data_IF_512852137299
#
_entry.id   IF_512852137299
#
_cell.length_a   1.000
_cell.length_b   1.000
_cell.length_c   1.000
_cell.angle_alpha   90.00
_cell.angle_beta   90.00
_cell.angle_gamma   90.00
#
_symmetry.space_group_name_H-M   'P 1'
#
loop_
_entity.id
_entity.type
_entity.pdbx_description
1 polymer ?
#
# COMPACT_ATOMS: atom_id res chain seq x y z
N UNK A 1 -18.00 10.63 26.86
CA UNK A 1 -17.94 11.31 25.43
C UNK A 1 -16.61 11.05 24.34
N UNK A 2 -16.47 10.11 24.04
CA UNK A 2 -15.29 9.52 23.04
C UNK A 2 -14.80 10.21 21.75
N UNK A 3 -13.83 10.99 22.15
CA UNK A 3 -13.08 11.81 20.77
C UNK A 3 -13.22 11.70 19.91
N UNK A 4 -14.00 11.66 18.60
CA UNK A 4 -13.55 11.24 17.54
C UNK A 4 -12.35 11.04 17.09
N UNK A 5 -12.24 10.31 16.79
CA UNK A 5 -10.28 10.17 16.23
C UNK A 5 -10.21 10.72 14.82
N UNK A 6 -8.79 11.46 14.61
CA UNK A 6 -8.67 11.95 13.49
C UNK A 6 -9.02 11.13 12.10
N UNK A 7 -9.04 11.43 10.75
CA UNK A 7 -9.68 10.80 9.86
C UNK A 7 -8.46 9.89 9.28
N UNK A 8 -7.20 10.24 9.45
CA UNK A 8 -5.84 9.38 9.67
C UNK A 8 -5.75 8.61 10.79
N UNK A 9 -6.19 8.87 11.43
CA UNK A 9 -5.75 7.36 12.51
C UNK A 9 -6.76 6.40 11.77
N UNK A 10 -8.07 6.71 11.45
CA UNK A 10 -9.01 5.74 11.02
C UNK A 10 -8.60 4.91 10.09
N UNK A 11 -7.90 5.69 8.92
CA UNK A 11 -7.06 4.96 7.86
C UNK A 11 -6.24 3.95 8.14
N UNK A 12 -5.23 4.56 9.35
CA UNK A 12 -3.94 4.00 9.45
C UNK A 12 -4.82 2.93 10.35
N UNK A 13 -5.50 2.67 11.48
CA UNK A 13 -5.59 0.98 12.21
C UNK A 13 -6.64 0.62 12.11
N UNK A 14 -8.11 1.32 12.05
CA UNK A 14 -9.71 0.76 11.62
C UNK A 14 -9.38 -0.30 10.25
N UNK A 15 -9.54 0.96 9.38
CA UNK A 15 -9.48 0.81 7.65
C UNK A 15 -8.17 0.72 7.05
N UNK A 16 -7.55 -0.12 8.09
CA UNK A 16 -6.34 -1.04 7.46
C UNK A 16 -6.70 -2.19 6.70
N UNK A 17 -6.46 -2.36 4.96
CA UNK A 17 -7.43 -3.69 4.68
C UNK A 17 -6.57 -4.58 5.22
N UNK A 18 -5.33 -4.69 5.82
CA UNK A 18 -4.13 -6.10 6.23
C UNK A 18 -4.91 -6.21 7.93
N UNK A 19 -5.81 -5.59 8.75
CA UNK A 19 -6.36 -5.84 9.88
C UNK A 19 -6.47 -7.01 10.24
N UNK A 20 -7.64 -7.78 9.51
CA UNK A 20 -7.63 -9.34 9.68
C UNK A 20 -6.82 -10.29 9.60
N UNK A 21 -5.71 -9.85 9.08
CA UNK A 21 -4.41 -10.83 8.84
C UNK A 21 -3.88 -11.09 10.54
N UNK A 22 -4.48 -10.15 11.38
CA UNK A 22 -4.01 -10.46 12.78
C UNK A 22 -5.32 -11.25 13.29
N UNK A 23 -5.06 -12.73 13.62
CA UNK A 23 -5.56 -14.18 14.24
C UNK A 23 -6.05 -14.83 13.11
N UNK A 24 -5.27 -14.79 11.64
CA UNK A 24 -5.24 -15.81 10.72
C UNK A 24 -4.59 -16.82 11.26
N UNK A 25 -5.18 -18.19 11.62
CA UNK A 25 -4.11 -19.19 11.68
C UNK A 25 -2.60 -19.53 11.49
N UNK A 26 -2.56 -19.19 9.90
CA UNK A 26 -1.24 -19.10 9.61
C UNK A 26 -0.27 -17.92 9.47
N UNK A 27 -0.51 -17.16 9.78
CA UNK A 27 -0.25 -15.75 9.89
C UNK A 27 0.50 -15.04 11.35
N UNK A 28 1.17 -15.13 11.89
CA UNK A 28 1.98 -14.49 13.37
C UNK A 28 1.28 -12.88 13.44
N UNK A 29 0.94 -12.72 14.65
CA UNK A 29 0.70 -11.36 14.63
C UNK A 29 2.40 -10.44 14.48
N UNK A 30 3.16 -11.11 14.13
CA UNK A 30 4.19 -10.53 14.37
C UNK A 30 4.46 -10.33 12.39
N UNK A 31 4.13 -10.83 11.86
CA UNK A 31 3.74 -10.25 9.96
C UNK A 31 2.28 -9.75 9.79
N UNK A 32 1.72 -9.84 10.65
CA UNK A 32 0.46 -9.14 10.57
C UNK A 32 0.15 -7.61 10.87
N UNK A 33 1.40 -7.46 11.42
CA UNK A 33 1.82 -6.12 12.20
C UNK A 33 2.83 -5.51 10.83
N UNK A 34 3.39 -6.61 10.37
CA UNK A 34 4.35 -5.70 9.29
C UNK A 34 3.97 -5.53 8.11
N UNK A 35 2.58 -6.17 7.74
CA UNK A 35 1.40 -5.85 6.43
C UNK A 35 0.93 -4.32 6.41
N UNK A 36 0.28 -4.19 7.96
CA UNK A 36 -0.59 -3.36 8.29
C UNK A 36 0.72 -2.22 8.27
N UNK A 37 1.97 -1.99 8.40
CA UNK A 37 2.88 -0.93 8.12
C UNK A 37 3.53 -0.91 7.27
N UNK A 38 3.37 -2.05 6.49
CA UNK A 38 3.77 -1.55 4.77
C UNK A 38 2.35 -0.32 3.79
N UNK A 39 1.24 -0.70 4.51
CA UNK A 39 -0.05 0.01 4.11
C UNK A 39 -0.08 1.23 4.45
N UNK A 40 0.47 1.60 5.82
CA UNK A 40 0.46 2.70 6.73
C UNK A 40 1.52 3.31 5.84
N UNK A 41 2.95 2.65 5.21
CA UNK A 41 3.90 3.39 4.77
C UNK A 41 3.46 4.16 3.60
N UNK A 42 2.66 2.98 2.54
CA UNK A 42 2.23 3.48 1.55
C UNK A 42 1.26 4.95 1.32
N UNK A 43 0.42 4.88 2.37
CA UNK A 43 -0.55 5.45 2.88
C UNK A 43 -0.10 7.28 3.20
N UNK A 44 1.36 7.10 3.76
CA UNK A 44 2.64 8.30 3.89
C UNK A 44 2.88 8.82 2.86
N UNK A 45 3.03 7.80 1.99
CA UNK A 45 3.75 8.44 0.83
C UNK A 45 2.83 9.50 -0.34
N UNK A 46 1.66 8.63 -0.52
CA UNK A 46 0.12 8.71 -1.15
C UNK A 46 -0.55 10.48 -0.53
N UNK A 47 -0.10 10.82 0.64
CA UNK A 47 -1.10 11.44 1.02
C UNK A 47 0.08 13.05 1.03
N UNK A 48 1.45 12.65 0.63
CA UNK A 48 2.29 13.65 0.48
C UNK A 48 2.41 13.97 -1.20
N UNK A 49 1.77 13.38 -1.60
CA UNK A 49 1.51 13.40 -3.87
C UNK A 49 0.16 14.33 -3.82
N UNK A 50 1.21 15.83 -4.40
CA UNK A 50 -0.02 17.11 -4.46
C UNK A 50 -0.06 17.23 -6.36
N UNK A 51 -0.90 17.94 -6.59
CA UNK A 51 -1.11 18.37 -8.08
C UNK A 51 -0.10 19.05 -8.78
N UNK A 52 0.38 20.26 -7.36
CA UNK A 52 1.62 20.73 -8.19
C UNK A 52 2.86 20.20 -8.06
N UNK A 53 2.57 19.33 -8.24
CA UNK A 53 4.39 18.38 -7.92
C UNK A 53 4.79 18.41 -9.48
N UNK A 54 6.41 17.88 -9.24
CA UNK A 54 6.74 17.84 -10.70
C UNK A 54 6.51 16.59 -11.14
N UNK A 55 6.29 15.99 -12.24
CA UNK A 55 5.85 14.88 -12.53
C UNK A 55 7.03 13.64 -12.72
N UNK A 56 8.21 13.93 -12.54
CA UNK A 56 9.20 13.15 -12.52
C UNK A 56 8.97 12.43 -10.70
N UNK A 57 9.44 14.18 -9.53
CA UNK A 57 9.40 14.05 -8.63
C UNK A 57 8.36 12.99 -7.82
N UNK A 58 6.79 12.94 -8.46
CA UNK A 58 5.80 11.97 -8.39
C UNK A 58 6.25 10.69 -8.52
N UNK A 59 6.31 10.62 -9.78
CA UNK A 59 6.65 9.02 -10.40
C UNK A 59 7.94 8.23 -9.32
N UNK A 60 8.89 8.72 -9.42
CA UNK A 60 10.13 7.75 -8.54
C UNK A 60 9.60 8.49 -6.82
N UNK A 61 8.57 8.97 -6.29
CA UNK A 61 7.64 9.10 -4.80
C UNK A 61 7.49 7.71 -5.26
N UNK A 62 5.99 7.60 -6.31
CA UNK A 62 5.66 6.35 -6.02
C UNK A 62 6.31 5.05 -6.61
N UNK A 63 7.06 5.11 -6.92
CA UNK A 63 7.92 3.74 -7.67
C UNK A 63 8.97 3.36 -6.07
N UNK A 64 9.88 4.37 -5.69
CA UNK A 64 10.21 3.81 -4.72
C UNK A 64 8.84 3.29 -3.57
N UNK A 65 7.76 3.92 -3.52
CA UNK A 65 6.95 3.36 -2.70
C UNK A 65 6.20 1.71 -2.83
N UNK A 66 6.08 1.75 -3.97
CA UNK A 66 6.12 0.49 -4.20
C UNK A 66 6.95 -0.69 -4.46
N UNK A 67 8.26 -0.39 -4.84
CA UNK A 67 9.46 -0.98 -4.49
C UNK A 67 9.04 -1.77 -2.73
N UNK A 68 8.89 -0.66 -1.96
CA UNK A 68 9.46 -0.90 -0.52
C UNK A 68 8.42 -1.76 -0.26
N UNK A 69 6.81 -1.42 -0.69
CA UNK A 69 5.80 -1.86 -0.35
C UNK A 69 6.24 -3.65 -0.82
N UNK A 70 6.35 -3.78 -1.90
CA UNK A 70 6.67 -5.37 -2.34
C UNK A 70 7.94 -5.81 -1.67
N UNK A 71 8.93 -5.03 -0.89
CA UNK A 71 10.35 -5.23 -0.20
C UNK A 71 9.78 -5.90 0.96
N UNK A 72 8.67 -5.65 1.18
CA UNK A 72 8.17 -5.92 3.00
C UNK A 72 7.59 -7.30 2.55
N UNK A 73 6.66 -7.71 1.84
CA UNK A 73 6.06 -8.93 1.65
C UNK A 73 7.14 -9.89 1.50
N UNK A 74 8.17 -9.52 0.19
CA UNK A 74 9.12 -10.42 0.17
C UNK A 74 10.11 -11.04 0.73
N UNK A 75 10.20 -10.05 1.92
CA UNK A 75 11.02 -10.49 3.43
C UNK A 75 10.11 -11.66 3.96
N UNK A 76 8.45 -10.89 3.82
CA UNK A 76 7.81 -12.29 5.18
C UNK A 76 7.51 -13.23 4.25
N UNK A 77 7.40 -13.50 3.24
CA UNK A 77 7.88 -14.61 2.20
C UNK A 77 9.15 -15.78 2.57
N UNK A 78 10.41 -14.88 2.47
CA UNK A 78 11.60 -15.79 2.56
C UNK A 78 11.88 -16.02 3.65
N UNK A 79 10.83 -15.63 4.61
CA UNK A 79 11.30 -15.97 6.39
C UNK A 79 10.19 -17.26 6.78
N UNK A 80 8.91 -17.27 6.16
CA UNK A 80 8.09 -18.03 6.93
C UNK A 80 7.06 -18.44 5.62
N UNK A 81 7.08 -18.27 4.32
CA UNK A 81 6.36 -18.88 3.84
C UNK A 81 4.89 -19.16 3.68
N UNK A 82 4.62 -17.72 4.13
CA UNK A 82 2.80 -17.62 4.34
C UNK A 82 1.81 -16.90 3.46
N UNK A 83 2.67 -16.28 2.32
CA UNK A 83 1.74 -15.69 1.61
C UNK A 83 1.34 -16.19 0.24
N UNK A 84 0.24 -16.71 0.99
CA UNK A 84 -1.00 -18.15 0.05
C UNK A 84 -1.54 -17.23 -1.12
N UNK A 85 -1.97 -17.80 -2.15
CA UNK A 85 -3.36 -16.96 -3.12
C UNK A 85 -4.10 -16.02 -2.70
N UNK A 86 -4.68 -16.67 -1.60
CA UNK A 86 -5.41 -15.17 -0.81
C UNK A 86 -5.29 -13.75 -0.51
N UNK A 87 -3.75 -14.10 -0.44
CA UNK A 87 -2.79 -13.29 0.18
C UNK A 87 -2.51 -12.47 -0.55
N UNK A 88 -2.02 -12.98 -1.85
CA UNK A 88 -1.13 -12.26 -3.27
C UNK A 88 -2.40 -11.50 -3.52
N UNK A 89 -3.68 -12.05 -3.72
CA UNK A 89 -4.69 -11.08 -4.17
C UNK A 89 -5.20 -9.97 -3.44
N UNK A 90 -4.70 -10.08 -1.86
CA UNK A 90 -4.99 -9.17 -1.11
C UNK A 90 -4.45 -7.63 -1.35
N UNK A 91 -2.66 -8.41 -1.31
CA UNK A 91 -1.45 -7.29 -1.34
C UNK A 91 -1.46 -6.79 -2.60
N UNK A 92 -1.97 -7.59 -3.83
CA UNK A 92 -2.66 -6.74 -5.21
C UNK A 92 -3.15 -5.71 -5.05
N UNK A 93 -4.57 -6.10 -4.37
CA UNK A 93 -5.93 -5.27 -4.46
C UNK A 93 -5.64 -4.19 -3.77
N UNK A 94 -4.87 -3.94 -2.73
CA UNK A 94 -4.61 -2.99 -1.89
C UNK A 94 -4.24 -1.73 -2.25
N UNK A 95 -3.16 -2.56 -3.39
CA UNK A 95 -2.04 -1.51 -4.09
C UNK A 95 -2.60 -0.63 -4.97
N UNK A 96 -3.44 -1.43 -5.79
CA UNK A 96 -4.40 -1.14 -7.34
C UNK A 96 -5.20 -0.23 -6.54
N UNK A 97 -6.25 -0.08 -5.51
CA UNK A 97 -7.14 0.51 -5.12
C UNK A 97 -6.46 2.13 -4.64
N UNK A 98 -5.88 1.54 -4.18
CA UNK A 98 -4.80 3.08 -3.16
C UNK A 98 -4.13 3.56 -4.30
N UNK A 99 -3.55 2.97 -5.57
CA UNK A 99 -3.33 3.88 -6.70
C UNK A 99 -4.07 4.37 -7.75
N UNK A 100 -5.67 3.83 -7.78
CA UNK A 100 -6.97 3.73 -7.95
C UNK A 100 -7.14 5.10 -7.86
N UNK A 101 -7.61 5.43 -6.64
CA UNK A 101 -7.88 6.16 -5.14
C UNK A 101 -7.26 7.86 -5.44
N UNK A 102 -5.61 7.50 -5.79
CA UNK A 102 -4.80 8.94 -5.43
C UNK A 102 -4.65 9.13 -7.02
N UNK A 103 -4.99 8.31 -8.22
CA UNK A 103 -5.32 8.82 -9.27
C UNK A 103 -6.68 9.52 -9.70
N UNK A 104 -7.61 9.16 -9.08
CA UNK A 104 -9.15 9.54 -9.30
C UNK A 104 -8.93 10.97 -8.68
N UNK A 105 -8.17 11.19 -7.48
CA UNK A 105 -8.01 12.86 -6.58
C UNK A 105 -7.40 13.60 -7.58
N UNK A 106 -6.35 13.05 -7.90
CA UNK A 106 -5.11 14.27 -8.93
C UNK A 106 -5.89 14.61 -10.15
N UNK A 107 -6.58 13.63 -10.84
CA UNK A 107 -7.39 13.93 -11.94
C UNK A 107 -8.40 15.00 -11.50
N UNK A 108 -9.02 14.77 -10.54
CA UNK A 108 -10.27 16.09 -10.06
C UNK A 108 -9.53 16.95 -9.81
N UNK A 109 -8.27 17.23 -9.48
CA UNK A 109 -7.37 18.45 -9.47
C UNK A 109 -6.99 18.34 -11.00
N UNK A 110 -6.81 18.42 -12.01
CA UNK A 110 -6.25 18.24 -13.02
C UNK A 110 -5.11 18.04 -13.82
N UNK A 111 -4.68 17.32 -12.59
CA UNK A 111 -3.13 16.23 -12.84
C UNK A 111 -3.29 14.82 -12.97
N UNK A 112 -2.14 14.74 -13.78
CA UNK A 112 -2.40 13.57 -14.22
C UNK A 112 -0.34 13.07 -14.45
N UNK A 113 -0.41 12.39 -12.45
CA UNK A 113 0.64 12.36 -12.22
C UNK A 113 1.34 10.75 -11.98
N UNK A 114 -0.21 10.04 -11.86
CA UNK A 114 0.12 8.26 -11.52
C UNK A 114 -0.04 7.81 -12.91
N UNK A 115 0.88 7.13 -13.24
CA UNK A 115 0.86 5.95 -14.38
C UNK A 115 0.19 4.80 -13.28
N UNK A 116 -0.40 4.44 -13.11
CA UNK A 116 -1.12 2.61 -12.83
C UNK A 116 -0.58 2.16 -13.42
N UNK A 117 -0.70 1.86 -14.64
CA UNK A 117 -0.09 0.58 -15.04
C UNK A 117 1.21 0.37 -14.73
N UNK A 118 2.22 1.19 -15.40
CA UNK A 118 3.59 0.90 -14.99
C UNK A 118 4.19 0.74 -13.70
N UNK A 119 3.16 1.71 -12.78
CA UNK A 119 3.43 1.03 -10.94
C UNK A 119 3.26 -0.24 -11.19
N UNK A 120 2.10 -1.02 -11.70
CA UNK A 120 1.30 -2.46 -11.25
C UNK A 120 2.51 -3.19 -12.16
N UNK A 121 2.86 -2.32 -13.28
CA UNK A 121 3.63 -3.48 -14.01
C UNK A 121 5.27 -3.74 -13.08
N UNK A 122 5.61 -2.61 -12.61
CA UNK A 122 6.57 -2.59 -11.37
C UNK A 122 6.37 -3.55 -10.00
N UNK A 123 4.87 -3.54 -9.80
CA UNK A 123 5.11 -4.66 -8.79
C UNK A 123 5.29 -6.04 -9.54
N UNK A 124 4.57 -6.75 -10.36
CA UNK A 124 4.54 -7.76 -10.93
C UNK A 124 5.97 -7.80 -10.84
N UNK A 125 6.93 -7.19 -11.77
CA UNK A 125 8.13 -7.81 -11.51
C UNK A 125 8.78 -7.84 -10.25
N UNK A 126 8.66 -7.03 -9.75
CA UNK A 126 9.14 -7.18 -8.20
C UNK A 126 9.18 -8.40 -7.24
N UNK A 127 7.70 -8.25 -7.31
CA UNK A 127 7.66 -9.43 -6.34
C UNK A 127 7.64 -11.08 -6.66
N UNK A 128 8.35 -11.53 -4.96
CA UNK A 128 8.99 -12.80 -5.41
C UNK A 128 8.48 -13.52 -3.97
N UNK A 129 6.93 -13.13 -3.94
CA UNK A 129 6.53 -14.12 -3.24
C UNK A 129 5.15 -15.06 -3.62
#
# INVERSE_FOLDING_TARGET
MTKARKPEWLANNLLNPFRDWDGREHISPAYAKKAALAYKNMLAVTRGIDAAMEATVATAALEAMVTAYVDAFNKIERRASIIETVEREEIYSVLAELLAQLSGQLSGQGAALVDEAALLDLFDRLREF
#
